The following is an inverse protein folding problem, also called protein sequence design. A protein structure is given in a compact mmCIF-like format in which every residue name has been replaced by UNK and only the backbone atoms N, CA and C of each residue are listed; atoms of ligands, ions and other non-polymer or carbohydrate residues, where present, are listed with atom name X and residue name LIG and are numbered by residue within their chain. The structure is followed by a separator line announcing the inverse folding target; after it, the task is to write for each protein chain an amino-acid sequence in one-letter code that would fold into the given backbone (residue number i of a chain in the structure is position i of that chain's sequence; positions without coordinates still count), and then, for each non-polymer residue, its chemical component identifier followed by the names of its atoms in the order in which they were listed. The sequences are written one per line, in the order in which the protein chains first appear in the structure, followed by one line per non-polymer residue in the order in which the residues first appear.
data_IF_710275309576
#
_entry.id   IF_710275309576
#
_cell.length_a   1.000
_cell.length_b   1.000
_cell.length_c   1.000
_cell.angle_alpha   90.00
_cell.angle_beta   90.00
_cell.angle_gamma   90.00
#
_symmetry.space_group_name_H-M   'P 1'
#
loop_
_entity.id
_entity.type
_entity.pdbx_description
1 polymer ?
#
# COMPACT_ATOMS: atom_id res chain seq x y z
N UNK A 1 7.67 0.01 2.16
CA UNK A 1 7.13 1.02 3.42
C UNK A 1 8.06 0.80 4.41
N UNK A 2 8.22 2.15 5.06
CA UNK A 2 9.18 3.07 5.66
C UNK A 2 8.64 3.62 6.91
N UNK A 3 9.31 4.05 8.14
CA UNK A 3 9.03 5.07 8.73
C UNK A 3 9.16 6.39 8.06
N UNK A 4 8.32 7.38 8.88
CA UNK A 4 8.18 8.79 8.34
C UNK A 4 7.60 9.11 9.13
N UNK A 5 7.78 11.26 9.12
CA UNK A 5 7.11 11.92 9.87
C UNK A 5 6.67 12.65 8.82
N UNK A 6 5.14 12.72 9.36
CA UNK A 6 4.08 13.92 8.73
C UNK A 6 3.69 15.04 9.58
N UNK A 7 3.78 16.04 9.13
CA UNK A 7 3.14 17.13 9.93
C UNK A 7 1.35 17.57 8.98
N UNK A 8 0.76 16.99 9.86
CA UNK A 8 -0.93 17.09 10.05
C UNK A 8 -1.53 18.84 10.02
N UNK A 9 -0.94 19.14 10.85
CA UNK A 9 -1.47 20.95 11.07
C UNK A 9 0.10 21.62 10.98
N UNK A 10 0.21 22.60 10.62
CA UNK A 10 1.15 23.62 11.04
C UNK A 10 1.52 24.29 12.36
N UNK A 11 0.27 24.40 13.15
CA UNK A 11 0.44 24.39 14.84
C UNK A 11 0.60 23.11 15.53
N UNK A 12 0.70 22.25 15.02
CA UNK A 12 1.54 20.91 15.35
C UNK A 12 2.95 20.34 14.99
N UNK A 13 4.14 19.38 16.01
CA UNK A 13 5.32 19.20 15.70
C UNK A 13 4.69 18.27 14.43
N UNK A 14 5.77 17.50 13.77
CA UNK A 14 5.93 16.30 12.65
C UNK A 14 5.36 15.21 14.05
N UNK A 15 4.21 14.90 13.66
CA UNK A 15 3.97 12.96 14.18
C UNK A 15 4.58 11.90 12.98
N UNK A 16 5.25 10.77 13.99
CA UNK A 16 5.73 9.66 13.60
C UNK A 16 5.11 9.34 12.76
N UNK A 17 5.01 8.69 11.82
CA UNK A 17 4.31 7.80 10.58
C UNK A 17 5.11 6.56 10.30
N UNK A 18 4.07 5.14 9.72
CA UNK A 18 4.37 4.90 8.59
C UNK A 18 4.05 5.48 6.88
N UNK A 19 4.52 4.65 5.68
CA UNK A 19 4.04 5.22 4.22
C UNK A 19 4.43 3.88 3.81
N UNK A 20 3.86 3.58 2.95
CA UNK A 20 4.39 3.54 1.50
C UNK A 20 4.69 4.07 0.13
N UNK A 21 6.17 3.76 0.08
CA UNK A 21 6.88 4.56 -1.33
C UNK A 21 7.12 3.88 -2.64
N UNK A 22 6.87 4.91 -3.86
CA UNK A 22 7.20 4.22 -4.51
C UNK A 22 7.73 4.92 -5.44
N UNK A 23 9.22 4.65 -6.43
CA UNK A 23 10.06 5.03 -6.93
C UNK A 23 10.64 6.56 -6.12
N UNK A 24 11.09 7.39 -6.95
CA UNK A 24 11.29 8.69 -6.11
C UNK A 24 10.38 9.56 -4.95
N UNK A 25 8.89 9.08 -5.06
CA UNK A 25 8.24 9.73 -3.89
C UNK A 25 8.80 9.57 -2.75
N UNK A 26 8.19 11.38 -1.74
CA UNK A 26 8.83 11.00 -0.93
C UNK A 26 7.49 11.03 0.02
N UNK A 27 6.63 10.41 0.06
CA UNK A 27 5.19 10.35 0.72
C UNK A 27 5.83 9.67 2.18
N UNK A 28 5.34 10.42 3.37
CA UNK A 28 5.33 10.79 4.41
C UNK A 28 4.32 9.78 5.43
N UNK A 29 2.97 9.79 4.79
CA UNK A 29 1.88 9.46 5.28
C UNK A 29 1.35 8.85 4.00
N UNK A 30 0.60 7.82 4.55
CA UNK A 30 0.10 7.02 3.14
C UNK A 30 0.78 6.40 2.23
N UNK A 31 0.40 6.57 0.86
CA UNK A 31 1.00 5.78 -0.24
C UNK A 31 0.68 6.64 -1.68
N UNK A 32 1.54 6.63 -2.75
CA UNK A 32 0.77 7.07 -3.74
C UNK A 32 -0.41 6.44 -4.50
N UNK A 33 -0.87 6.78 -5.66
CA UNK A 33 -1.82 6.43 -5.76
C UNK A 33 -1.23 5.62 -7.35
N UNK A 34 -1.63 3.94 -6.75
CA UNK A 34 -1.58 3.26 -8.17
C UNK A 34 -2.21 3.64 -9.42
N UNK A 35 -2.11 3.56 -10.55
CA UNK A 35 -3.00 4.17 -11.22
C UNK A 35 -2.65 2.85 -12.61
N UNK A 36 -3.76 1.98 -12.49
CA UNK A 36 -3.69 0.95 -13.55
C UNK A 36 -4.38 0.75 -14.33
N UNK A 37 -4.76 0.04 -15.90
CA UNK A 37 -5.82 0.06 -17.02
C UNK A 37 -5.95 -1.21 -16.57
N UNK A 38 -7.54 -1.58 -16.61
CA UNK A 38 -8.26 -2.84 -17.23
C UNK A 38 -7.79 -3.51 -17.56
N UNK A 39 -7.70 -5.22 -17.76
CA UNK A 39 -6.83 -5.80 -18.50
C UNK A 39 -5.18 -6.11 -18.31
N UNK A 40 -4.20 -5.07 -18.28
CA UNK A 40 -2.99 -4.61 -17.48
C UNK A 40 -2.66 -5.15 -16.32
N UNK A 41 -2.41 -6.89 -16.61
CA UNK A 41 -2.15 -7.18 -15.70
C UNK A 41 -0.38 -6.57 -15.09
N UNK A 42 0.16 -6.49 -13.78
CA UNK A 42 1.46 -6.14 -13.08
C UNK A 42 1.33 -6.54 -11.68
N UNK A 43 3.15 -6.96 -11.37
CA UNK A 43 3.52 -7.35 -10.44
C UNK A 43 4.03 -5.53 -9.33
N UNK A 44 3.73 -6.74 -8.35
CA UNK A 44 4.02 -5.32 -7.51
C UNK A 44 4.85 -5.59 -6.39
N UNK A 45 5.90 -5.32 -6.06
CA UNK A 45 6.98 -5.68 -5.61
C UNK A 45 6.94 -4.79 -3.79
N UNK A 46 6.58 -5.30 -2.77
CA UNK A 46 6.68 -4.96 -1.04
C UNK A 46 7.94 -5.01 -0.64
N UNK A 47 8.46 -4.15 -0.44
CA UNK A 47 9.69 -4.49 0.80
C UNK A 47 8.94 -3.46 2.38
N UNK A 48 9.55 -4.08 2.81
CA UNK A 48 9.71 -3.43 4.16
C UNK A 48 10.76 -3.16 4.95
N UNK A 49 10.73 -1.62 4.72
CA UNK A 49 11.84 -1.31 5.53
C UNK A 49 11.55 -0.70 7.35
N UNK A 50 10.61 -0.92 7.71
CA UNK A 50 10.13 -0.71 8.70
C UNK A 50 10.78 -1.12 10.26
N UNK A 51 10.78 0.08 11.05
CA UNK A 51 12.06 -0.12 12.51
C UNK A 51 10.71 -0.07 13.10
N UNK A 52 11.01 0.67 14.63
CA UNK A 52 9.65 0.54 15.55
C UNK A 52 8.46 1.11 15.08
N UNK A 53 7.29 0.62 15.57
CA UNK A 53 6.18 1.15 15.23
C UNK A 53 5.53 1.93 15.73
N UNK A 54 5.02 3.44 15.41
CA UNK A 54 4.69 4.65 15.88
C UNK A 54 3.82 4.46 16.81
N UNK A 55 3.06 3.54 17.31
CA UNK A 55 2.26 3.12 18.28
C UNK A 55 2.27 2.14 18.52
N UNK A 56 3.28 1.83 18.79
CA UNK A 56 4.21 0.54 19.68
C UNK A 56 3.66 0.14 21.82
N UNK A 57 3.21 1.54 21.51
CA UNK A 57 2.52 1.37 22.93
C UNK A 57 1.10 1.08 23.28
N UNK A 58 0.19 1.11 22.01
CA UNK A 58 -0.86 0.50 21.68
C UNK A 58 -0.76 -0.71 20.92
N UNK A 59 0.23 -1.36 21.03
CA UNK A 59 0.19 -3.12 20.78
C UNK A 59 -0.60 -3.74 21.82
N UNK A 60 -1.57 -4.40 21.60
CA UNK A 60 -1.95 -5.36 22.64
C UNK A 60 -1.56 -6.66 22.44
N UNK A 61 -0.80 -7.18 23.38
CA UNK A 61 -0.32 -8.94 22.74
C UNK A 61 -1.87 -9.66 23.41
N UNK A 62 -2.87 -9.50 24.06
CA UNK A 62 -3.96 -10.48 24.14
C UNK A 62 -4.56 -10.81 22.82
N UNK A 63 -4.33 -9.88 22.16
CA UNK A 63 -4.90 -10.42 20.73
C UNK A 63 -4.62 -11.20 19.87
N UNK A 64 -5.49 -11.47 18.92
CA UNK A 64 -5.02 -13.09 18.26
C UNK A 64 -3.77 -12.20 17.12
N UNK A 65 -3.15 -13.29 16.86
CA UNK A 65 -1.80 -13.26 15.93
C UNK A 65 -0.91 -12.35 16.07
N UNK A 66 -0.90 -11.02 16.97
CA UNK A 66 0.12 -10.17 17.50
C UNK A 66 1.47 -10.90 18.10
N UNK A 67 2.62 -10.41 18.17
CA UNK A 67 3.77 -11.06 18.18
C UNK A 67 4.37 -9.96 19.34
N UNK A 68 5.27 -10.59 20.12
CA UNK A 68 6.61 -9.55 20.60
C UNK A 68 7.19 -8.64 20.01
N UNK A 69 7.09 -8.74 18.66
CA UNK A 69 8.12 -8.09 17.44
C UNK A 69 7.51 -7.38 16.73
N UNK A 70 6.44 -7.06 16.85
CA UNK A 70 5.53 -6.03 16.33
C UNK A 70 5.78 -4.41 16.83
N UNK A 71 6.50 -4.87 17.85
CA UNK A 71 6.60 -2.94 18.18
C UNK A 71 7.72 -2.64 17.67
N UNK A 72 8.86 -3.70 17.29
CA UNK A 72 10.20 -2.98 16.62
C UNK A 72 10.34 -3.58 15.03
N UNK A 73 9.68 -4.46 15.08
CA UNK A 73 9.72 -4.91 13.36
C UNK A 73 8.37 -5.63 13.30
N UNK A 74 7.57 -4.55 12.73
CA UNK A 74 6.19 -4.90 12.12
C UNK A 74 5.49 -5.63 11.38
N UNK A 75 4.99 -6.59 11.36
CA UNK A 75 4.74 -7.63 10.37
C UNK A 75 4.05 -7.00 9.89
N UNK A 76 3.68 -7.21 8.11
CA UNK A 76 3.06 -6.49 6.95
C UNK A 76 2.32 -7.53 6.21
N UNK A 77 0.82 -7.05 5.89
CA UNK A 77 0.35 -7.89 4.61
C UNK A 77 -0.39 -6.84 3.64
N UNK A 78 -0.30 -7.00 2.45
CA UNK A 78 -1.26 -5.44 1.91
C UNK A 78 -1.98 -6.54 0.92
N UNK A 79 -3.20 -5.59 0.98
CA UNK A 79 -4.65 -6.32 0.69
C UNK A 79 -4.69 -5.25 -0.12
N UNK A 80 -5.05 -5.90 -1.37
CA UNK A 80 -5.77 -4.75 -2.33
C UNK A 80 -7.60 -4.81 -2.55
N UNK A 81 -8.21 -4.20 -1.79
CA UNK A 81 -9.36 -3.91 -1.22
C UNK A 81 -10.58 -3.21 -2.53
N UNK A 82 -11.01 -4.48 -3.02
CA UNK A 82 -11.89 -4.06 -3.76
C UNK A 82 -11.25 -4.85 -5.40
N UNK A 83 -10.18 -5.26 -5.03
CA UNK A 83 -9.48 -5.92 -6.25
C UNK A 83 -10.03 -7.40 -6.43
N UNK A 84 -9.74 -7.93 -8.04
CA UNK A 84 -10.21 -8.83 -8.35
C UNK A 84 -8.59 -9.96 -8.61
N UNK A 85 -8.57 -10.35 -7.30
CA UNK A 85 -7.31 -11.30 -6.79
C UNK A 85 -7.31 -12.52 -6.69
N UNK A 86 -6.07 -13.63 -6.86
CA UNK A 86 -6.20 -14.70 -6.45
C UNK A 86 -6.18 -14.81 -4.86
N UNK A 87 -6.24 -15.66 -3.84
CA UNK A 87 -5.71 -15.98 -2.65
C UNK A 87 -4.26 -15.58 -2.07
N UNK A 88 -3.51 -16.09 -3.21
CA UNK A 88 -2.37 -16.11 -3.03
C UNK A 88 -1.59 -14.33 -3.34
N UNK A 89 -2.47 -13.67 -3.75
CA UNK A 89 -2.09 -12.02 -4.20
C UNK A 89 -3.10 -11.15 -3.52
N UNK A 90 -3.95 -12.03 -2.44
CA UNK A 90 -4.92 -10.75 -2.11
C UNK A 90 -4.63 -10.41 -0.52
N UNK A 91 -3.26 -10.77 -0.34
CA UNK A 91 -3.04 -10.44 0.90
C UNK A 91 -3.58 -10.76 2.53
N UNK A 92 -3.50 -11.97 2.71
CA UNK A 92 -3.98 -12.57 3.65
C UNK A 92 -3.34 -12.66 5.08
N UNK A 93 -4.65 -12.55 6.11
CA UNK A 93 -3.72 -11.40 7.57
C UNK A 93 -2.89 -12.43 8.16
N UNK A 94 -2.57 -13.61 7.76
CA UNK A 94 -1.61 -14.63 8.26
C UNK A 94 0.08 -14.59 7.60
N UNK A 95 -0.45 -14.57 6.12
CA UNK A 95 0.80 -14.80 5.23
C UNK A 95 1.62 -13.40 5.36
N UNK A 96 2.26 -12.72 6.42
CA UNK A 96 2.72 -11.72 6.86
C UNK A 96 4.86 -11.77 6.57
N UNK A 97 4.95 -11.06 5.85
CA UNK A 97 6.59 -10.21 6.18
C UNK A 97 6.95 -9.38 6.88
N UNK A 98 8.28 -9.11 7.59
CA UNK A 98 8.84 -8.41 7.83
C UNK A 98 9.91 -7.70 7.18
N UNK A 99 11.00 -6.88 7.30
CA UNK A 99 12.12 -6.07 7.00
C UNK A 99 12.75 -7.50 6.72
N UNK A 100 13.39 -8.41 7.50
CA UNK A 100 13.53 -9.63 7.69
C UNK A 100 13.69 -10.61 6.56
N UNK A 101 12.52 -10.53 6.15
CA UNK A 101 12.15 -11.58 5.53
C UNK A 101 11.94 -11.27 3.33
N UNK A 102 12.73 -10.10 3.83
CA UNK A 102 12.57 -9.75 2.06
C UNK A 102 11.28 -9.08 1.66
N UNK A 103 11.63 -9.19 -0.08
CA UNK A 103 10.46 -8.87 -0.51
C UNK A 103 9.67 -9.05 -0.58
N UNK A 104 8.45 -8.93 -0.91
CA UNK A 104 6.85 -9.84 -1.31
C UNK A 104 6.35 -9.48 -2.59
N UNK A 105 5.88 -9.99 -4.00
CA UNK A 105 5.24 -9.78 -4.73
C UNK A 105 4.04 -10.06 -4.81
N UNK A 106 3.08 -9.07 -5.46
CA UNK A 106 2.24 -9.86 -5.79
C UNK A 106 1.45 -9.15 -6.97
N UNK A 107 0.69 -10.32 -7.54
CA UNK A 107 0.23 -9.71 -9.07
C UNK A 107 -1.29 -9.90 -8.90
N UNK A 108 -1.29 -8.73 -9.68
CA UNK A 108 -2.70 -7.67 -10.07
C UNK A 108 -2.98 -8.19 -11.11
N UNK A 109 -4.19 -8.27 -11.31
CA UNK A 109 -4.62 -8.69 -12.97
C UNK A 109 -5.29 -7.62 -13.74
N UNK A 110 -5.93 -6.81 -13.10
CA UNK A 110 -6.64 -5.97 -13.43
C UNK A 110 -8.21 -5.79 -14.17
N UNK A 111 -8.27 -7.50 -14.05
CA UNK A 111 -9.77 -8.26 -14.67
C UNK A 111 -10.79 -7.54 -14.68
N UNK A 112 -11.49 -6.48 -13.53
CA UNK A 112 -12.45 -6.27 -13.23
C UNK A 112 -13.05 -4.71 -13.64
N UNK A 113 -14.03 -4.11 -14.09
CA UNK A 113 -14.89 -2.69 -14.71
C UNK A 113 -13.68 -1.84 -13.69
N UNK A 114 -13.81 -0.69 -14.14
CA UNK A 114 -13.00 0.68 -13.85
C UNK A 114 -13.65 1.21 -12.60
N UNK A 115 -13.03 1.17 -11.54
CA UNK A 115 -13.42 1.79 -10.14
C UNK A 115 -12.05 2.29 -9.57
N UNK A 116 -12.54 3.15 -8.49
CA UNK A 116 -11.96 3.56 -7.15
C UNK A 116 -11.29 2.66 -5.98
N UNK A 117 -10.19 2.00 -6.13
CA UNK A 117 -9.86 0.84 -5.07
C UNK A 117 -9.13 1.48 -4.04
N UNK A 118 -8.60 0.80 -3.54
CA UNK A 118 -7.60 1.46 -2.20
C UNK A 118 -6.61 -0.04 -1.79
N UNK A 119 -5.31 0.15 -1.44
CA UNK A 119 -4.59 -1.19 -0.82
C UNK A 119 -4.01 -0.46 0.58
N UNK A 120 -4.01 -1.64 1.31
CA UNK A 120 -3.85 -0.89 2.88
C UNK A 120 -2.96 -2.29 3.74
N UNK A 121 -2.87 -2.44 4.58
CA UNK A 121 -2.21 -3.50 5.26
C UNK A 121 -3.29 -4.16 5.98
N UNK A 122 -2.79 -5.78 6.06
CA UNK A 122 -4.21 -6.33 6.52
C UNK A 122 -3.38 -7.33 7.50
N UNK A 123 -2.03 -7.09 8.45
CA UNK A 123 -1.45 -7.89 9.36
C UNK A 123 -2.37 -8.42 10.22
N UNK A 124 -2.81 -9.97 10.90
CA UNK A 124 -3.63 -10.25 11.42
C UNK A 124 -3.62 -9.60 13.10
N UNK A 125 -4.51 -9.13 13.93
CA UNK A 125 -3.81 -8.33 15.20
C UNK A 125 -3.78 -6.88 14.92
N UNK A 126 -2.58 -6.69 13.90
CA UNK A 126 -2.05 -5.21 14.40
C UNK A 126 -3.05 -4.61 13.02
N UNK A 127 -3.62 -4.94 12.30
CA UNK A 127 -4.14 -3.78 11.07
C UNK A 127 -4.15 -2.31 11.33
N UNK A 128 -5.74 -2.54 12.42
CA UNK A 128 -5.83 -1.21 13.02
C UNK A 128 -4.49 0.26 13.11
N UNK A 129 -3.83 -0.91 13.91
CA UNK A 129 -2.00 -0.23 13.75
C UNK A 129 -1.52 0.23 12.71
N UNK A 130 -1.46 -0.23 12.01
CA UNK A 130 -0.45 -0.08 10.97
C UNK A 130 -1.03 0.92 9.67
N UNK A 131 -2.59 0.26 9.26
CA UNK A 131 -2.88 1.65 8.86
C UNK A 131 -3.54 2.58 9.24
N UNK A 132 -3.62 2.84 10.81
CA UNK A 132 -3.94 3.84 11.48
C UNK A 132 -2.38 5.02 11.30
N UNK A 133 -1.28 4.25 11.35
CA UNK A 133 0.08 4.44 11.27
C UNK A 133 0.48 5.15 9.85
N UNK A 134 -0.35 4.58 8.50
CA UNK A 134 -0.59 5.49 7.54
C UNK A 134 -0.10 4.20 6.73
N UNK A 135 -0.10 2.79 6.76
CA UNK A 135 -0.13 1.95 5.81
C UNK A 135 -1.64 1.83 4.67
N UNK A 136 -1.71 2.87 4.22
CA UNK A 136 -3.06 3.01 3.12
C UNK A 136 -2.84 3.63 2.08
N UNK A 137 -3.17 3.23 0.77
CA UNK A 137 -2.97 4.28 -0.42
C UNK A 137 -4.23 4.03 -1.49
N UNK A 138 -4.54 4.97 -2.67
CA UNK A 138 -5.23 4.93 -3.21
C UNK A 138 -4.56 4.01 -4.25
N UNK A 139 -6.09 3.33 -5.18
CA UNK A 139 -5.52 2.60 -6.45
C UNK A 139 -7.09 2.58 -7.35
N UNK A 140 -6.92 3.16 -8.62
CA UNK A 140 -7.23 3.28 -9.71
C UNK A 140 -6.99 2.31 -10.62
N UNK A 141 -8.57 1.78 -10.99
CA UNK A 141 -8.09 1.18 -12.53
C UNK A 141 -9.32 1.85 -13.45
N UNK A 142 -8.45 2.38 -14.62
CA UNK A 142 -9.20 2.92 -15.95
C UNK A 142 -9.24 1.98 -16.49
N UNK A 143 -10.16 2.65 -17.73
CA UNK A 143 -10.38 1.97 -19.30
C UNK A 143 -10.82 2.91 -20.34
N UNK A 144 -11.34 2.64 -21.67
CA UNK A 144 -11.38 3.41 -22.77
C UNK A 144 -12.89 4.42 -21.89
N UNK A 145 -14.34 3.82 -21.61
CA UNK A 145 -14.91 4.43 -21.10
C UNK A 145 -15.05 5.37 -19.91
N UNK A 146 -14.17 4.71 -18.89
CA UNK A 146 -13.58 5.90 -17.88
C UNK A 146 -12.12 5.77 -18.02
N UNK A 147 -11.48 6.84 -18.65
CA UNK A 147 -10.39 7.08 -18.31
C UNK A 147 -9.45 7.73 -17.00
N UNK A 148 -10.34 7.59 -16.47
CA UNK A 148 -9.67 8.35 -14.68
C UNK A 148 -9.31 9.98 -15.19
N UNK A 149 -10.25 10.97 -16.51
CA UNK A 149 -9.45 11.98 -16.25
C UNK A 149 -10.90 13.03 -16.20
N UNK A 150 -11.93 12.84 -15.32
CA UNK A 150 -12.85 13.59 -15.18
C UNK A 150 -12.53 14.74 -14.51
N UNK A 151 -12.65 15.54 -13.55
CA UNK A 151 -13.06 16.90 -13.27
C UNK A 151 -13.03 15.99 -11.25
N UNK A 152 -11.37 16.22 -11.46
CA UNK A 152 -10.55 15.30 -10.22
C UNK A 152 -9.92 14.56 -10.87
N UNK A 153 -9.50 14.85 -11.88
CA UNK A 153 -8.40 13.54 -12.37
C UNK A 153 -6.87 14.16 -11.68
N UNK A 154 -6.30 12.91 -11.38
CA UNK A 154 -5.10 12.88 -10.81
C UNK A 154 -4.25 13.54 -11.46
N UNK A 155 -3.54 14.81 -11.40
CA UNK A 155 -2.60 15.46 -11.90
C UNK A 155 -1.35 14.63 -12.44
N UNK A 156 -1.24 14.18 -13.88
CA UNK A 156 -0.01 13.19 -14.09
C UNK A 156 1.34 12.63 -12.91
N UNK A 157 1.27 12.29 -12.00
CA UNK A 157 2.05 11.84 -12.00
C UNK A 157 3.49 11.50 -12.44
N UNK A 158 4.60 11.45 -12.42
CA UNK A 158 5.86 11.14 -13.21
C UNK A 158 5.83 9.95 -13.63
N UNK A 159 4.49 9.02 -14.43
CA UNK A 159 4.61 7.59 -14.90
C UNK A 159 5.74 7.35 -15.73
N UNK A 160 6.40 6.72 -15.15
CA UNK A 160 6.96 5.98 -16.26
C UNK A 160 6.11 5.15 -17.23
N UNK A 161 5.29 6.01 -18.63
CA UNK A 161 4.98 5.03 -19.49
C UNK A 161 5.92 4.23 -20.11
N UNK A 162 6.14 3.35 -20.22
CA UNK A 162 7.11 2.03 -20.78
C UNK A 162 6.06 2.06 -22.40
N UNK A 163 6.84 3.13 -23.31
CA UNK A 163 6.49 3.19 -24.93
C UNK A 163 5.66 1.69 -25.01
N UNK A 164 4.72 1.61 -25.53
CA UNK A 164 3.92 0.06 -26.34
C UNK A 164 4.53 0.63 -28.16
N UNK A 165 5.50 -0.17 -28.47
CA UNK A 165 6.09 -0.22 -29.03
C UNK A 165 4.80 -1.23 -29.99
N UNK A 166 4.16 -0.44 -30.88
CA UNK A 166 2.76 -1.46 -31.81
C UNK A 166 4.09 -2.27 -33.16
N UNK A 167 4.20 -3.52 -32.35
CA UNK A 167 4.85 -4.26 -33.72
C UNK A 167 3.61 -4.21 -34.80
N UNK A 168 3.96 -3.50 -36.51
CA UNK A 168 3.06 -3.90 -37.39
C UNK A 168 3.87 -5.32 -37.73
#
# INVERSE_FOLDING_TARGET
MVNASHSFSSAMPPTPTLAYRGGPALQTYLGPTIVARQGVPFDVTMISKLGEHPLAEAIDHEIDGVTSTDATNPRVSTHLHGGNTSPDNDGDPVDTFTRSDGPRVYHYGNTQEAAGLWYHDHALGITRLNVLAGLAGGYLISNDDDPGTGPGALTAAPFLRRPTSRCR
#
